data_IF_616587276654
#
_entry.id   IF_616587276654
#
_cell.length_a   1.000
_cell.length_b   1.000
_cell.length_c   1.000
_cell.angle_alpha   90.00
_cell.angle_beta   90.00
_cell.angle_gamma   90.00
#
_symmetry.space_group_name_H-M   'P 1'
#
loop_
_entity.id
_entity.type
_entity.pdbx_description
1 polymer ?
#
# COMPACT_ATOMS: atom_id res chain seq x y z
N UNK A 1 -21.64 5.31 -10.92
CA UNK A 1 -20.45 4.15 -11.40
C UNK A 1 -19.20 4.04 -9.75
N UNK A 2 -19.50 2.61 -9.54
CA UNK A 2 -18.83 2.45 -8.14
C UNK A 2 -17.02 2.62 -8.76
N UNK A 3 -16.78 3.70 -8.21
CA UNK A 3 -15.25 3.63 -8.62
C UNK A 3 -14.31 2.57 -7.11
N UNK A 4 -13.35 2.26 -7.82
CA UNK A 4 -12.30 1.22 -7.18
C UNK A 4 -12.06 1.91 -5.93
N UNK A 5 -12.10 1.47 -4.73
CA UNK A 5 -11.85 1.24 -3.46
C UNK A 5 -10.24 0.80 -3.42
N UNK A 6 -9.86 1.85 -3.59
CA UNK A 6 -7.88 2.03 -3.00
C UNK A 6 -8.34 1.57 -1.95
N UNK A 7 -8.58 2.46 -1.56
CA UNK A 7 -7.81 2.39 0.07
C UNK A 7 -8.46 0.67 0.93
N UNK A 8 -9.27 0.07 0.45
CA UNK A 8 -9.62 -1.27 0.81
C UNK A 8 -8.51 -2.25 0.32
N UNK A 9 -7.87 -1.99 -1.49
CA UNK A 9 -7.06 -2.82 -2.25
C UNK A 9 -5.89 -2.81 -1.06
N UNK A 10 -5.62 -1.76 -0.89
CA UNK A 10 -4.14 -1.25 -0.01
C UNK A 10 -4.41 -1.90 1.19
N UNK A 11 -5.13 -1.47 1.84
CA UNK A 11 -5.53 -2.64 3.32
C UNK A 11 -5.23 -4.65 3.04
N UNK A 12 -5.91 -4.48 2.23
CA UNK A 12 -5.51 -6.16 2.03
C UNK A 12 -4.27 -6.41 1.17
N UNK A 13 -3.36 -5.78 0.58
CA UNK A 13 -2.20 -5.89 0.59
C UNK A 13 -1.26 -5.75 2.13
N UNK A 14 -1.72 -5.03 2.79
CA UNK A 14 -1.06 -5.03 3.56
C UNK A 14 -1.03 -6.12 4.92
N UNK A 15 -2.85 -6.18 4.80
CA UNK A 15 -2.99 -7.33 6.10
C UNK A 15 -2.21 -8.77 5.40
N UNK A 16 -2.29 -8.82 4.08
CA UNK A 16 -1.67 -10.43 3.61
C UNK A 16 0.12 -10.38 3.62
N UNK A 17 0.48 -9.32 3.71
CA UNK A 17 1.81 -8.79 3.71
C UNK A 17 2.42 -9.14 5.05
N UNK A 18 1.21 -8.98 6.03
CA UNK A 18 1.19 -8.73 7.72
C UNK A 18 1.81 -10.28 8.58
N UNK A 19 0.61 -11.21 7.67
CA UNK A 19 0.41 -12.75 7.87
C UNK A 19 1.64 -13.46 6.78
N UNK A 20 2.38 -12.70 5.99
CA UNK A 20 3.42 -13.49 5.88
C UNK A 20 4.97 -13.29 6.79
N UNK A 21 4.67 -14.67 7.76
CA UNK A 21 5.70 -14.44 8.65
C UNK A 21 7.54 -14.34 8.14
N UNK A 22 7.31 -14.81 7.13
CA UNK A 22 9.15 -15.05 6.73
C UNK A 22 9.30 -13.33 5.94
N UNK A 23 8.46 -12.68 5.72
CA UNK A 23 9.16 -11.22 5.85
C UNK A 23 9.31 -10.61 6.65
N UNK A 24 8.69 -10.70 7.46
CA UNK A 24 9.42 -10.08 9.10
C UNK A 24 10.59 -11.02 9.58
N UNK A 25 10.89 -12.12 8.91
CA UNK A 25 12.13 -13.07 9.89
C UNK A 25 13.24 -12.38 9.85
N UNK A 26 13.72 -12.00 10.94
CA UNK A 26 14.44 -11.13 11.61
C UNK A 26 14.44 -9.58 11.53
N UNK A 27 13.65 -9.82 12.14
CA UNK A 27 12.94 -7.70 12.35
C UNK A 27 12.42 -7.54 13.53
N UNK A 28 12.80 -6.76 14.50
CA UNK A 28 12.26 -6.57 15.96
C UNK A 28 10.90 -5.80 15.99
N UNK A 29 10.27 -5.97 16.65
CA UNK A 29 8.88 -5.46 16.47
C UNK A 29 8.87 -4.23 15.93
N UNK A 30 9.85 -2.86 16.61
CA UNK A 30 9.60 -1.68 15.89
C UNK A 30 9.75 -1.87 13.93
N UNK A 31 11.18 -2.20 13.61
CA UNK A 31 11.42 -2.58 12.25
C UNK A 31 9.74 -2.97 11.88
N UNK A 32 9.35 -3.88 12.46
CA UNK A 32 8.05 -4.65 11.53
C UNK A 32 6.90 -3.33 11.27
N UNK A 33 7.05 -2.84 12.76
CA UNK A 33 6.24 -1.57 12.27
C UNK A 33 6.16 -0.65 11.43
N UNK A 34 7.53 -0.25 10.94
CA UNK A 34 8.09 0.88 10.61
C UNK A 34 8.09 0.38 9.12
N UNK A 35 8.48 -1.28 8.31
CA UNK A 35 7.98 -1.91 7.66
C UNK A 35 6.78 -2.06 7.11
N UNK A 36 5.73 -2.03 8.08
CA UNK A 36 4.70 -1.71 7.16
C UNK A 36 4.01 -0.05 6.97
N UNK A 37 4.21 0.50 8.17
CA UNK A 37 3.96 2.12 7.82
C UNK A 37 4.70 2.37 6.23
N UNK A 38 5.81 2.30 6.02
CA UNK A 38 6.48 2.65 4.56
C UNK A 38 6.17 1.76 3.68
N UNK A 39 5.39 0.21 3.59
CA UNK A 39 4.66 -0.03 2.44
C UNK A 39 2.92 0.46 1.87
N UNK A 40 2.47 0.86 3.84
CA UNK A 40 1.16 1.45 2.96
C UNK A 40 1.59 2.92 2.77
N UNK A 41 2.24 3.41 2.78
CA UNK A 41 2.75 4.94 2.87
C UNK A 41 3.13 4.63 0.80
N UNK A 42 4.54 3.41 0.49
CA UNK A 42 4.19 3.22 -1.04
C UNK A 42 3.13 2.94 -1.38
N UNK A 43 2.55 2.27 -1.19
CA UNK A 43 1.37 1.99 -1.97
C UNK A 43 0.18 2.51 -2.37
N UNK A 44 -0.18 3.55 -1.38
CA UNK A 44 -0.89 4.67 -1.28
C UNK A 44 -0.16 5.94 -2.22
N UNK A 45 0.84 6.23 -2.57
CA UNK A 45 1.75 6.93 -3.37
C UNK A 45 1.30 6.38 -4.58
N UNK A 46 1.81 5.47 -4.68
CA UNK A 46 1.31 5.08 -5.81
C UNK A 46 0.46 5.00 -6.89
N UNK A 47 -0.96 4.45 -5.99
CA UNK A 47 -2.19 4.52 -6.58
C UNK A 47 -2.58 5.77 -6.10
N UNK A 48 -2.53 6.99 -5.91
CA UNK A 48 -2.77 8.05 -5.77
C UNK A 48 -2.69 8.97 -7.05
N UNK A 49 -1.24 8.48 -6.82
CA UNK A 49 0.07 9.02 -8.46
C UNK A 49 -0.64 8.66 -9.75
N UNK A 50 -0.74 7.33 -9.82
CA UNK A 50 -0.98 6.65 -11.16
C UNK A 50 -2.96 7.30 -11.12
N UNK A 51 -3.83 7.54 -10.38
CA UNK A 51 -4.96 7.95 -10.15
C UNK A 51 -4.70 9.41 -10.79
N UNK A 52 -3.94 10.34 -10.37
CA UNK A 52 -3.44 11.70 -10.61
C UNK A 52 -3.24 11.83 -12.19
N UNK A 53 -2.05 10.95 -12.71
CA UNK A 53 -1.64 11.35 -14.31
C UNK A 53 -2.77 10.80 -15.21
N UNK A 54 -4.08 10.17 -14.65
CA UNK A 54 -4.80 9.41 -15.99
C UNK A 54 -5.83 10.57 -15.54
N UNK A 55 -5.71 11.83 -15.15
CA UNK A 55 -7.07 12.92 -15.52
C UNK A 55 -6.34 14.12 -16.17
N UNK A 56 -5.28 13.92 -16.32
CA UNK A 56 -4.39 14.91 -17.24
C UNK A 56 -3.80 14.64 -18.55
N UNK A 57 -3.98 13.61 -19.11
CA UNK A 57 -3.72 13.51 -20.55
C UNK A 57 -5.14 13.41 -21.79
N UNK A 58 -6.50 14.23 -21.14
CA UNK A 58 -7.07 15.34 -21.77
C UNK A 58 -7.27 15.92 -22.08
N UNK A 59 -6.65 16.96 -22.49
CA UNK A 59 -6.69 18.26 -23.38
C UNK A 59 -6.00 18.30 -24.77
#
# INVERSE_FOLDING_TARGET
MCGVNYESIITEIVVETVKNEKFFENMTAEEKVKAVAELYRALRHEVIEHSHEHVHTHE
#
